data_IF_422702198093
#
_entry.id   IF_422702198093
#
_cell.length_a   1.000
_cell.length_b   1.000
_cell.length_c   1.000
_cell.angle_alpha   90.00
_cell.angle_beta   90.00
_cell.angle_gamma   90.00
#
_symmetry.space_group_name_H-M   'P 1'
#
loop_
_entity.id
_entity.type
_entity.pdbx_description
1 polymer ?
#
# COMPACT_ATOMS: atom_id res chain seq x y z
N UNK A 1 -1.17 -3.00 2.94
CA UNK A 1 -2.05 -4.81 2.69
C UNK A 1 -2.12 -4.12 1.09
N UNK A 2 -2.40 -5.15 -0.05
CA UNK A 2 -2.51 -5.45 -1.09
C UNK A 2 -3.87 -4.45 -1.52
N UNK A 3 -4.33 -3.27 -2.23
CA UNK A 3 -5.23 -2.86 -2.15
C UNK A 3 -5.87 -3.69 -3.11
N UNK A 4 -7.21 -4.10 -3.55
CA UNK A 4 -7.93 -5.24 -4.41
C UNK A 4 -8.84 -4.09 -4.69
N UNK A 5 -8.95 -3.34 -5.92
CA UNK A 5 -9.93 -2.74 -6.49
C UNK A 5 -11.15 -3.32 -7.00
N UNK A 6 -12.29 -3.12 -6.82
CA UNK A 6 -13.69 -3.70 -7.58
C UNK A 6 -14.46 -2.75 -8.33
N UNK A 7 -14.44 -2.86 -9.41
CA UNK A 7 -15.76 -2.01 -10.34
C UNK A 7 -16.82 -2.15 -10.24
N UNK A 8 -17.37 -3.65 -10.59
CA UNK A 8 -18.57 -3.95 -10.71
C UNK A 8 -18.31 -5.55 -9.83
N UNK A 9 -18.32 -5.48 -8.87
CA UNK A 9 -18.12 -6.52 -7.80
C UNK A 9 -17.15 -7.61 -8.39
N UNK A 10 -17.58 -8.75 -7.59
CA UNK A 10 -16.87 -9.99 -8.26
C UNK A 10 -18.06 -10.86 -8.61
N UNK A 11 -17.66 -10.84 -10.41
CA UNK A 11 -18.69 -11.36 -10.91
C UNK A 11 -18.27 -12.73 -11.65
N UNK A 12 -17.03 -13.21 -11.21
CA UNK A 12 -16.07 -14.67 -11.77
C UNK A 12 -15.67 -15.18 -10.58
N UNK A 13 -15.86 -16.46 -10.32
CA UNK A 13 -15.37 -17.55 -9.68
C UNK A 13 -14.30 -18.06 -10.08
N UNK A 14 -13.43 -18.16 -11.32
CA UNK A 14 -12.21 -18.19 -11.75
C UNK A 14 -11.77 -17.41 -12.75
N UNK A 15 -11.81 -16.05 -13.24
CA UNK A 15 -11.10 -15.22 -13.90
C UNK A 15 -11.03 -13.94 -13.12
N UNK A 16 -9.74 -13.37 -13.34
CA UNK A 16 -9.27 -12.30 -12.23
C UNK A 16 -10.54 -11.31 -12.66
N UNK A 17 -10.79 -10.86 -11.25
CA UNK A 17 -12.00 -9.71 -10.86
C UNK A 17 -11.02 -8.21 -10.82
N UNK A 18 -9.86 -8.15 -10.92
CA UNK A 18 -9.29 -6.81 -10.99
C UNK A 18 -9.55 -6.09 -12.69
N UNK A 19 -9.70 -4.99 -12.30
CA UNK A 19 -10.16 -4.08 -13.64
C UNK A 19 -8.72 -3.94 -14.39
N UNK A 20 -8.68 -3.64 -15.74
CA UNK A 20 -7.89 -3.55 -16.48
C UNK A 20 -6.96 -2.06 -16.19
N UNK A 21 -6.27 -2.12 -16.15
CA UNK A 21 -5.22 -0.35 -15.93
C UNK A 21 -4.64 0.06 -17.13
N UNK A 22 -5.08 1.55 -17.47
CA UNK A 22 -4.78 2.21 -19.19
C UNK A 22 -3.42 3.21 -18.71
N UNK A 23 -2.35 3.26 -18.65
CA UNK A 23 -1.30 4.50 -18.42
C UNK A 23 -1.27 4.94 -19.52
N UNK A 24 -1.44 6.40 -19.80
CA UNK A 24 -1.19 7.27 -21.01
C UNK A 24 -1.41 6.29 -22.29
N UNK A 25 -2.72 5.66 -22.26
CA UNK A 25 -3.61 4.66 -23.35
C UNK A 25 -2.50 3.52 -23.72
N UNK A 26 -1.62 3.17 -22.89
CA UNK A 26 -0.59 1.28 -22.83
C UNK A 26 -1.83 0.34 -22.08
N UNK A 27 -2.60 -0.07 -22.19
CA UNK A 27 -2.89 -1.51 -21.32
C UNK A 27 -1.69 -1.91 -20.82
N UNK A 28 -1.80 -2.24 -19.17
CA UNK A 28 -0.87 -2.52 -18.43
C UNK A 28 -1.82 -3.86 -17.38
N UNK A 29 -1.00 -5.03 -17.64
CA UNK A 29 -1.73 -6.41 -16.85
C UNK A 29 -0.77 -6.56 -15.14
N UNK A 30 -1.85 -6.40 -14.15
CA UNK A 30 -1.26 -6.66 -12.89
C UNK A 30 -0.36 -7.83 -13.07
N UNK A 31 -0.59 -8.73 -13.29
CA UNK A 31 0.59 -10.28 -13.71
C UNK A 31 1.79 -9.96 -14.49
N UNK A 32 2.13 -8.69 -15.26
CA UNK A 32 2.93 -8.84 -15.72
C UNK A 32 4.25 -7.81 -15.49
N UNK A 33 3.67 -7.16 -13.84
CA UNK A 33 5.19 -6.33 -13.48
C UNK A 33 5.52 -7.34 -12.39
N UNK A 34 6.39 -7.52 -12.73
CA UNK A 34 7.38 -8.79 -12.06
C UNK A 34 7.74 -8.74 -10.65
N UNK A 35 6.88 -7.98 -10.18
CA UNK A 35 7.15 -8.58 -8.49
C UNK A 35 6.82 -9.82 -8.06
N UNK A 36 7.78 -10.72 -7.91
CA UNK A 36 7.79 -12.02 -7.94
C UNK A 36 8.28 -11.83 -5.73
N UNK A 37 6.83 -11.30 -5.32
CA UNK A 37 6.50 -11.53 -3.87
C UNK A 37 7.14 -12.74 -3.56
N UNK A 38 7.68 -13.85 -2.74
CA UNK A 38 8.17 -15.09 -1.88
C UNK A 38 6.88 -15.37 -1.85
N UNK A 39 5.84 -14.29 -1.64
CA UNK A 39 4.45 -15.01 -0.73
C UNK A 39 3.18 -14.98 -2.00
N UNK A 40 3.64 -14.33 -3.32
CA UNK A 40 2.58 -14.80 -3.92
C UNK A 40 1.63 -13.88 -4.02
N UNK A 41 1.59 -12.35 -3.49
CA UNK A 41 1.00 -11.14 -3.08
C UNK A 41 1.02 -10.73 -4.65
N UNK A 42 0.19 -10.13 -5.25
CA UNK A 42 0.35 -9.15 -6.40
C UNK A 42 0.01 -7.74 -6.08
N UNK A 43 1.45 -7.26 -6.38
CA UNK A 43 1.08 -5.69 -6.38
C UNK A 43 0.42 -5.02 -7.19
N UNK A 44 -0.44 -3.93 -6.85
CA UNK A 44 -1.12 -3.25 -7.48
C UNK A 44 0.04 -2.41 -8.67
N UNK A 45 -0.59 -2.48 -9.84
CA UNK A 45 -0.06 -1.56 -10.79
C UNK A 45 0.15 0.58 -10.32
N UNK A 46 -0.85 0.64 -9.22
CA UNK A 46 -0.58 2.12 -9.06
C UNK A 46 0.18 2.11 -7.96
N UNK A 47 0.87 1.52 -7.23
CA UNK A 47 2.23 1.40 -6.01
C UNK A 47 3.31 0.99 -6.66
N UNK A 48 3.24 1.34 -7.93
CA UNK A 48 4.62 1.70 -8.67
C UNK A 48 4.78 3.00 -9.58
N UNK A 49 3.44 2.98 -9.55
CA UNK A 49 3.31 4.74 -10.12
C UNK A 49 3.33 6.00 -9.04
N UNK A 50 4.15 7.30 -9.03
CA UNK A 50 4.44 7.98 -8.30
C UNK A 50 3.06 8.96 -8.40
N UNK A 51 2.76 9.38 -7.55
CA UNK A 51 1.02 9.94 -7.56
C UNK A 51 1.16 11.64 -7.56
N UNK A 52 2.56 12.17 -7.31
CA UNK A 52 2.98 13.70 -7.91
C UNK A 52 2.72 13.53 -9.31
N UNK A 53 3.03 12.74 -10.43
CA UNK A 53 3.46 12.50 -12.12
C UNK A 53 2.04 12.16 -12.50
N UNK A 54 0.65 11.88 -11.36
CA UNK A 54 -0.59 11.69 -12.01
C UNK A 54 -1.10 12.60 -11.94
N UNK A 55 -1.90 13.22 -13.39
CA UNK A 55 -3.08 14.58 -13.88
C UNK A 55 -4.52 14.22 -13.53
N UNK A 56 -4.98 12.92 -13.93
CA UNK A 56 -6.12 12.48 -13.56
C UNK A 56 -6.14 11.00 -13.84
N UNK A 57 -7.47 10.34 -12.86
CA UNK A 57 -7.62 8.82 -12.68
C UNK A 57 -9.35 8.94 -13.20
N UNK A 58 -9.13 8.25 -14.70
CA UNK A 58 -10.79 8.14 -14.73
C UNK A 58 -11.13 6.44 -14.92
N UNK A 59 -12.39 6.28 -14.16
CA UNK A 59 -12.90 4.90 -14.16
C UNK A 59 -13.91 4.86 -14.99
N UNK A 60 -13.72 3.93 -15.74
CA UNK A 60 -14.64 3.39 -16.94
C UNK A 60 -15.29 2.15 -16.35
N UNK A 61 -16.85 2.26 -16.63
CA UNK A 61 -17.53 1.27 -16.33
C UNK A 61 -18.97 0.64 -16.91
N UNK A 62 -19.01 1.44 -17.76
CA UNK A 62 -19.80 0.82 -19.07
C UNK A 62 -19.38 0.12 -19.95
N UNK A 63 -20.49 -0.31 -20.70
CA UNK A 63 -19.97 -1.15 -21.40
C UNK A 63 -19.30 -0.49 -22.62
N UNK A 64 -19.70 0.43 -23.50
CA UNK A 64 -19.37 1.16 -24.55
C UNK A 64 -17.99 1.67 -24.27
N UNK A 65 -17.80 1.82 -23.06
CA UNK A 65 -16.15 2.77 -22.66
C UNK A 65 -15.45 2.14 -22.58
N UNK A 66 -15.66 0.25 -22.09
CA UNK A 66 -14.53 -0.51 -21.90
C UNK A 66 -14.27 -1.41 -23.37
N UNK A 67 -15.76 -1.26 -24.40
CA UNK A 67 -15.43 -1.69 -25.73
C UNK A 67 -13.94 -1.41 -26.65
N UNK A 68 -13.76 -0.06 -26.61
CA UNK A 68 -12.05 -0.01 -26.97
C UNK A 68 -11.10 -1.21 -26.24
N UNK A 69 -11.18 -1.47 -25.35
CA UNK A 69 -10.02 -2.32 -24.60
C UNK A 69 -10.34 -4.11 -24.63
N UNK A 70 -11.45 -4.18 -25.42
CA UNK A 70 -11.80 -5.90 -25.97
C UNK A 70 -12.05 -6.63 -24.23
N UNK A 71 -12.35 -7.86 -24.21
CA UNK A 71 -12.61 -8.70 -23.32
C UNK A 71 -11.78 -8.73 -22.36
N UNK A 72 -10.77 -7.70 -22.05
CA UNK A 72 -9.82 -7.35 -20.94
C UNK A 72 -10.24 -6.71 -19.95
N UNK A 73 -11.55 -6.06 -20.96
CA UNK A 73 -12.19 -4.62 -19.74
C UNK A 73 -13.47 -4.85 -18.94
N UNK A 74 -14.06 -6.67 -18.90
CA UNK A 74 -15.06 -6.78 -18.72
C UNK A 74 -15.23 -6.55 -17.46
N UNK A 75 -14.35 -6.11 -16.28
CA UNK A 75 -14.23 -5.78 -15.20
C UNK A 75 -14.27 -4.13 -14.76
N UNK A 76 -14.31 -3.82 -15.91
CA UNK A 76 -13.72 -2.33 -15.85
C UNK A 76 -12.62 -1.31 -16.27
N UNK A 77 -12.86 -0.68 -16.77
CA UNK A 77 -11.34 0.21 -16.97
C UNK A 77 -10.89 1.25 -16.30
N UNK A 78 -9.33 1.06 -15.59
CA UNK A 78 -9.09 2.44 -14.92
C UNK A 78 -8.11 3.01 -15.68
N UNK A 79 -8.12 4.35 -16.34
CA UNK A 79 -7.06 5.39 -16.78
C UNK A 79 -6.86 6.11 -16.30
N UNK A 80 -5.19 6.18 -16.00
CA UNK A 80 -4.52 7.05 -15.99
C UNK A 80 -3.71 7.76 -16.80
N UNK A 81 -3.65 9.36 -16.50
CA UNK A 81 -2.84 10.21 -17.35
C UNK A 81 -2.14 10.99 -16.41
N UNK A 82 -0.76 10.77 -16.92
CA UNK A 82 0.38 11.35 -16.56
C UNK A 82 0.69 12.87 -17.08
N UNK A 83 1.62 13.32 -16.61
CA UNK A 83 1.83 14.67 -16.65
C UNK A 83 2.69 14.19 -17.92
N UNK A 84 2.55 15.16 -19.01
CA UNK A 84 3.47 15.24 -20.44
C UNK A 84 4.01 16.71 -19.91
N UNK A 85 4.92 16.90 -21.42
CA UNK A 85 5.52 18.45 -21.42
C UNK A 85 4.81 19.25 -21.54
N UNK A 86 4.96 20.48 -21.32
CA UNK A 86 3.93 21.27 -21.88
C UNK A 86 4.82 22.61 -22.90
N UNK A 87 4.14 23.11 -23.74
CA UNK A 87 5.24 24.30 -24.42
C UNK A 87 5.28 25.66 -23.46
N UNK A 88 6.35 26.04 -22.95
CA UNK A 88 6.79 26.61 -22.78
C UNK A 88 7.93 27.32 -22.31
N UNK A 89 8.95 28.15 -20.94
CA UNK A 89 9.74 27.92 -20.90
C UNK A 89 10.23 26.74 -19.73
N UNK A 90 11.25 26.98 -19.42
CA UNK A 90 11.91 25.47 -19.15
C UNK A 90 11.71 25.71 -16.83
N UNK A 91 10.63 24.74 -16.76
CA UNK A 91 10.24 24.61 -15.81
C UNK A 91 10.58 23.77 -14.56
N UNK A 92 11.08 23.54 -13.42
CA UNK A 92 11.32 22.99 -12.24
C UNK A 92 10.81 23.12 -11.53
N UNK A 93 10.38 21.90 -10.44
CA UNK A 93 9.51 21.45 -9.37
C UNK A 93 10.31 20.70 -8.66
N UNK A 94 10.69 21.26 -7.51
CA UNK A 94 11.27 20.90 -6.36
C UNK A 94 10.09 20.08 -4.99
N UNK A 95 9.61 19.61 -4.63
CA UNK A 95 8.70 18.83 -3.22
C UNK A 95 9.17 18.20 -2.87
N UNK A 96 9.26 18.66 -1.37
CA UNK A 96 9.62 17.66 0.34
C UNK A 96 8.61 17.38 0.37
N UNK A 97 8.13 16.12 0.86
CA UNK A 97 6.84 15.90 1.76
C UNK A 97 7.66 15.23 3.10
N UNK A 98 7.31 15.56 4.75
CA UNK A 98 7.87 14.73 5.88
C UNK A 98 6.21 14.27 6.41
N UNK A 99 6.11 13.04 6.52
CA UNK A 99 4.74 12.91 7.53
C UNK A 99 5.31 12.06 8.97
N UNK A 100 4.46 11.73 9.70
CA UNK A 100 4.80 10.99 10.90
C UNK A 100 3.23 10.52 10.60
N UNK A 101 3.24 8.83 10.73
CA UNK A 101 2.58 7.73 11.30
C UNK A 101 2.15 7.77 12.54
N UNK A 102 1.44 8.00 13.41
CA UNK A 102 1.22 7.66 14.78
C UNK A 102 -0.10 6.27 15.15
N UNK A 103 0.16 5.52 15.86
CA UNK A 103 -1.24 4.30 16.08
C UNK A 103 -1.98 5.22 16.81
N UNK A 104 -3.23 5.57 16.08
CA UNK A 104 -4.39 6.03 16.62
C UNK A 104 -4.50 5.60 18.35
N UNK A 105 -5.35 6.55 18.87
CA UNK A 105 -5.35 6.05 20.18
C UNK A 105 -6.68 5.42 20.87
N UNK A 106 -6.04 3.77 20.33
CA UNK A 106 -7.10 3.35 20.54
C UNK A 106 -7.60 2.70 22.05
N UNK A 107 -6.34 3.02 22.91
CA UNK A 107 -6.93 3.07 24.33
C UNK A 107 -8.14 2.68 24.90
N UNK A 108 -9.21 3.50 25.00
CA UNK A 108 -10.44 3.28 25.09
C UNK A 108 -11.32 2.46 25.04
N UNK A 109 -11.66 1.68 24.14
CA UNK A 109 -11.74 0.99 23.13
C UNK A 109 -11.65 -0.76 23.35
N UNK A 110 -10.14 -0.72 23.17
CA UNK A 110 -9.19 -1.72 22.60
C UNK A 110 -7.82 -2.35 23.43
N UNK A 111 -8.07 -1.55 24.49
CA UNK A 111 -6.82 -2.02 25.53
C UNK A 111 -6.73 -2.81 25.70
N UNK A 112 -5.77 -3.77 25.61
CA UNK A 112 -4.78 -5.32 25.72
C UNK A 112 -5.01 -5.36 27.11
N UNK A 113 -5.72 -6.66 27.53
CA UNK A 113 -5.90 -6.68 29.69
C UNK A 113 -4.06 -6.94 30.01
N UNK A 114 -3.62 -6.05 30.86
CA UNK A 114 -2.60 -6.26 31.79
C UNK A 114 -2.67 -8.01 32.49
N UNK A 115 -1.63 -7.84 32.51
CA UNK A 115 -1.54 -9.57 33.88
C UNK A 115 -2.24 -9.79 34.25
N UNK A 116 -3.06 -8.69 35.69
CA UNK A 116 -3.84 -9.08 36.16
C UNK A 116 -5.40 -9.07 35.58
N UNK A 117 -5.53 -8.12 34.97
CA UNK A 117 -7.22 -8.79 34.33
C UNK A 117 -7.13 -9.62 33.56
N UNK A 118 -5.94 -10.15 32.61
CA UNK A 118 -5.99 -11.75 31.97
C UNK A 118 -5.75 -12.64 33.17
N UNK A 119 -5.74 -12.44 34.06
CA UNK A 119 -5.52 -13.57 35.14
C UNK A 119 -7.34 -13.42 35.99
N UNK A 120 -6.91 -12.73 35.92
CA UNK A 120 -9.22 -12.17 36.87
C UNK A 120 -9.62 -13.02 35.96
N UNK A 121 -9.71 -12.70 34.48
CA UNK A 121 -10.28 -12.82 33.12
C UNK A 121 -10.71 -14.39 33.12
N UNK A 122 -9.23 -15.15 33.06
CA UNK A 122 -9.23 -16.62 33.10
C UNK A 122 -9.75 -17.00 34.64
N UNK A 123 -9.52 -16.95 36.04
CA UNK A 123 -9.78 -17.54 36.92
C UNK A 123 -11.64 -17.24 37.03
N UNK A 124 -12.07 -16.12 36.49
CA UNK A 124 -13.76 -16.19 36.15
C UNK A 124 -14.26 -16.41 35.24
N UNK A 125 -13.35 -16.98 33.76
CA UNK A 125 -13.69 -18.38 33.05
C UNK A 125 -13.73 -19.41 33.44
N UNK A 126 -13.07 -19.85 34.58
CA UNK A 126 -12.54 -21.49 34.90
C UNK A 126 -13.86 -21.79 36.05
N UNK A 127 -14.14 -20.58 37.21
CA UNK A 127 -15.32 -20.68 37.68
C UNK A 127 -16.40 -20.93 37.15
N UNK A 128 -16.60 -20.15 36.14
CA UNK A 128 -17.83 -20.05 35.35
C UNK A 128 -18.22 -21.18 34.44
N UNK A 129 -17.51 -22.38 34.07
CA UNK A 129 -17.13 -23.44 33.63
C UNK A 129 -17.22 -24.97 34.32
N UNK A 130 -16.67 -24.48 35.32
CA UNK A 130 -16.32 -25.45 36.64
C UNK A 130 -16.70 -25.22 37.99
N UNK A 131 -18.16 -25.02 38.27
CA UNK A 131 -18.26 -24.33 39.62
C UNK A 131 -18.03 -25.14 40.88
N UNK A 132 -18.13 -26.68 40.22
CA UNK A 132 -18.14 -27.96 41.46
C UNK A 132 -16.56 -28.09 41.48
N UNK A 133 -15.78 -27.63 41.30
CA UNK A 133 -14.14 -27.81 40.74
C UNK A 133 -13.71 -26.92 41.65
N UNK A 134 -13.43 -25.79 42.10
CA UNK A 134 -12.74 -24.82 42.51
C UNK A 134 -13.84 -24.01 43.37
N UNK A 135 -13.11 -24.39 44.98
CA UNK A 135 -13.94 -23.58 46.43
C UNK A 135 -14.15 -22.31 45.81
N UNK A 136 -13.07 -21.13 45.38
CA UNK A 136 -12.89 -19.99 45.49
C UNK A 136 -12.08 -19.72 44.39
N UNK A 137 -11.45 -18.43 44.24
CA UNK A 137 -10.70 -17.67 43.39
C UNK A 137 -9.29 -17.87 43.41
N UNK A 138 -8.63 -18.58 44.15
CA UNK A 138 -7.54 -18.54 44.98
C UNK A 138 -6.80 -20.35 44.46
N UNK A 139 -8.17 -20.79 44.98
CA UNK A 139 -7.76 -22.43 44.22
C UNK A 139 -7.88 -22.08 42.70
N UNK A 140 -8.95 -21.57 42.01
CA UNK A 140 -8.49 -21.79 40.48
C UNK A 140 -7.08 -20.66 40.13
N UNK A 141 -7.00 -19.78 40.73
CA UNK A 141 -5.77 -19.33 40.06
C UNK A 141 -4.39 -19.92 40.33
N UNK A 142 -4.67 -20.60 41.69
CA UNK A 142 -3.58 -21.81 42.00
C UNK A 142 -3.41 -22.76 40.57
N UNK A 143 -4.42 -23.30 39.92
CA UNK A 143 -4.37 -24.04 39.12
C UNK A 143 -4.14 -23.27 37.61
N UNK A 144 -4.54 -22.35 37.36
CA UNK A 144 -3.81 -21.67 36.24
C UNK A 144 -2.10 -21.55 36.18
N UNK A 145 -1.73 -21.22 37.66
CA UNK A 145 -0.41 -21.39 37.66
C UNK A 145 0.50 -22.41 37.35
N UNK A 146 -0.13 -23.60 37.58
CA UNK A 146 0.31 -24.70 37.70
C UNK A 146 0.22 -25.65 36.57
N UNK A 147 -0.84 -25.30 35.99
CA UNK A 147 -1.00 -25.63 34.52
C UNK A 147 -0.36 -24.85 33.37
N UNK A 148 0.02 -23.52 33.60
CA UNK A 148 0.62 -22.57 32.80
C UNK A 148 2.59 -22.42 33.52
N UNK A 149 2.85 -23.44 34.52
CA UNK A 149 4.02 -23.51 35.06
C UNK A 149 4.48 -22.44 35.66
N UNK A 150 3.87 -21.20 36.04
CA UNK A 150 3.74 -19.82 36.29
C UNK A 150 4.19 -19.83 38.04
N UNK A 151 4.38 -18.73 38.37
CA UNK A 151 4.49 -18.36 39.97
C UNK A 151 3.93 -17.32 39.92
N UNK A 152 3.19 -17.17 41.14
CA UNK A 152 2.54 -15.61 41.72
C UNK A 152 3.23 -14.20 41.52
N UNK A 153 3.32 -13.83 40.59
CA UNK A 153 4.14 -12.48 40.28
C UNK A 153 5.17 -12.61 39.42
N UNK A 154 5.61 -13.93 38.76
CA UNK A 154 6.64 -14.20 37.88
C UNK A 154 6.30 -13.14 36.58
N UNK A 155 4.94 -12.92 36.38
CA UNK A 155 4.25 -13.05 35.22
C UNK A 155 5.49 -11.91 34.23
N UNK A 156 5.18 -11.70 32.82
CA UNK A 156 6.00 -10.44 32.55
C UNK A 156 4.77 -9.96 32.10
N UNK A 157 4.39 -8.41 32.59
CA UNK A 157 3.32 -7.43 32.28
C UNK A 157 4.01 -6.48 30.81
N UNK A 158 4.27 -7.14 29.58
CA UNK A 158 4.60 -6.74 28.76
C UNK A 158 3.46 -5.78 27.95
N UNK A 159 3.45 -4.63 27.53
CA UNK A 159 2.77 -3.95 26.48
C UNK A 159 3.43 -4.43 25.12
N UNK A 160 3.09 -5.45 24.64
CA UNK A 160 3.18 -6.07 23.20
C UNK A 160 2.76 -4.48 22.23
N UNK A 161 2.22 -4.26 22.44
CA UNK A 161 1.24 -2.60 21.26
C UNK A 161 3.04 -2.27 21.29
N UNK A 162 3.30 -1.61 22.65
CA UNK A 162 4.61 -0.52 22.61
C UNK A 162 5.78 -1.34 22.16
N UNK A 163 5.81 -2.54 22.07
CA UNK A 163 7.34 -3.19 21.96
C UNK A 163 6.92 -3.64 20.35
N UNK A 164 5.84 -3.63 19.90
CA UNK A 164 5.41 -4.12 18.24
C UNK A 164 5.63 -3.02 17.25
N UNK A 165 5.55 -1.40 17.94
CA UNK A 165 4.84 -0.18 17.15
C UNK A 165 5.78 0.73 17.67
N UNK A 166 5.93 1.62 16.52
CA UNK A 166 6.80 2.86 16.44
C UNK A 166 6.62 3.78 16.27
N UNK A 167 6.51 5.41 16.01
CA UNK A 167 6.34 6.22 15.18
C UNK A 167 6.60 6.30 14.08
N UNK A 168 6.09 6.10 12.88
CA UNK A 168 6.38 5.82 11.74
C UNK A 168 6.95 7.22 11.14
N UNK A 169 7.82 7.10 10.09
CA UNK A 169 8.31 8.69 9.32
C UNK A 169 8.03 8.30 7.91
N UNK A 170 7.57 9.06 7.06
CA UNK A 170 7.05 9.46 5.83
C UNK A 170 8.12 10.30 5.28
N UNK A 171 8.92 10.40 4.05
CA UNK A 171 9.75 10.87 3.09
C UNK A 171 9.27 10.95 2.19
N UNK A 172 9.28 12.16 1.32
CA UNK A 172 8.83 12.14 -0.24
C UNK A 172 9.56 13.07 -0.93
N UNK A 173 10.19 12.33 -1.59
CA UNK A 173 10.99 13.71 -2.42
C UNK A 173 10.75 13.84 -3.81
N UNK A 174 10.29 14.44 -4.69
CA UNK A 174 9.66 14.76 -6.29
C UNK A 174 10.23 15.94 -6.73
N UNK A 175 11.20 15.64 -7.92
CA UNK A 175 11.64 16.01 -8.67
C UNK A 175 11.16 16.52 -10.39
N UNK A 176 10.62 17.47 -11.03
CA UNK A 176 9.86 17.33 -11.89
C UNK A 176 10.51 18.85 -13.29
N UNK A 177 10.71 18.10 -14.13
CA UNK A 177 11.69 19.02 -14.92
C UNK A 177 10.34 18.76 -16.38
N UNK A 178 9.71 20.40 -16.90
CA UNK A 178 9.18 20.25 -17.75
C UNK A 178 9.77 21.16 -18.88
N UNK A 179 9.45 21.13 -20.13
CA UNK A 179 9.79 22.20 -21.17
C UNK A 179 8.69 21.75 -22.01
N UNK A 180 8.83 22.79 -23.40
CA UNK A 180 8.66 22.60 -24.87
C UNK A 180 8.71 23.50 -25.68
N UNK A 181 9.90 24.66 -25.67
CA UNK A 181 10.20 25.36 -26.36
C UNK A 181 8.92 26.50 -26.47
N UNK A 182 9.19 27.58 -27.17
CA UNK A 182 8.48 28.27 -28.31
C UNK A 182 7.58 27.97 -29.24
N UNK A 183 8.75 28.00 -30.12
CA UNK A 183 8.44 27.09 -31.55
C UNK A 183 7.41 25.80 -31.69
N UNK A 184 6.44 26.19 -32.56
CA UNK A 184 5.76 25.12 -32.69
C UNK A 184 6.21 23.70 -32.89
N UNK A 185 7.54 23.46 -33.74
CA UNK A 185 7.83 22.34 -34.00
C UNK A 185 9.04 21.69 -32.52
N UNK A 186 8.68 22.75 -31.40
CA UNK A 186 9.78 22.49 -30.54
C UNK A 186 9.73 20.72 -29.53
N UNK A 187 10.57 20.30 -29.24
CA UNK A 187 10.07 18.93 -28.58
C UNK A 187 9.44 19.20 -27.15
N UNK A 188 8.48 19.13 -26.81
CA UNK A 188 7.76 19.02 -25.14
C UNK A 188 8.60 17.54 -24.66
N UNK A 189 9.09 17.54 -23.50
CA UNK A 189 9.84 17.08 -22.70
C UNK A 189 9.25 17.15 -21.30
N UNK A 190 9.15 15.85 -20.55
CA UNK A 190 8.93 15.86 -19.14
C UNK A 190 9.74 14.89 -18.97
N UNK A 191 10.55 15.15 -17.35
CA UNK A 191 11.26 14.06 -16.45
C UNK A 191 11.01 14.32 -15.56
N UNK A 192 10.78 13.56 -14.41
CA UNK A 192 10.70 12.90 -12.72
C UNK A 192 11.45 11.97 -12.52
N UNK A 193 11.93 12.54 -11.12
CA UNK A 193 12.66 11.71 -9.99
C UNK A 193 11.63 11.68 -8.63
N UNK A 194 11.69 10.77 -8.20
CA UNK A 194 10.65 10.30 -6.97
C UNK A 194 11.44 9.38 -6.24
N UNK A 195 11.69 9.81 -4.53
CA UNK A 195 12.40 9.12 -4.00
C UNK A 195 11.38 8.96 -2.65
N UNK A 196 10.72 7.85 -2.07
CA UNK A 196 9.74 7.35 -1.13
C UNK A 196 9.89 6.93 -0.68
N UNK A 197 10.16 7.06 0.56
CA UNK A 197 10.44 6.03 1.99
C UNK A 197 9.39 5.95 3.01
N UNK A 198 8.70 4.98 3.64
CA UNK A 198 8.09 4.67 4.74
C UNK A 198 8.50 3.84 5.73
N UNK A 199 8.68 4.49 7.11
CA UNK A 199 8.47 3.00 7.38
C UNK A 199 7.52 3.27 8.52
N UNK A 200 6.90 2.34 8.59
CA UNK A 200 5.38 2.13 9.19
C UNK A 200 5.96 2.23 10.81
N UNK A 201 4.34 2.39 10.89
CA UNK A 201 4.32 2.07 12.71
C UNK A 201 4.71 0.78 13.40
N UNK A 202 4.39 -0.05 12.65
CA UNK A 202 4.80 -2.19 13.00
C UNK A 202 6.42 -1.71 12.33
N UNK A 203 6.80 -1.88 13.39
CA UNK A 203 8.68 -2.22 13.62
C UNK A 203 8.92 -3.05 12.54
N UNK A 204 9.69 -3.45 12.05
CA UNK A 204 10.42 -4.08 10.75
C UNK A 204 9.17 -4.10 9.17
N UNK A 205 8.54 -3.05 9.28
CA UNK A 205 7.99 -2.67 8.02
C UNK A 205 7.66 -1.40 7.69
N UNK A 206 8.86 -1.95 6.11
CA UNK A 206 9.42 -0.66 5.38
C UNK A 206 9.02 -0.61 3.94
N UNK A 207 9.28 0.40 3.40
CA UNK A 207 8.72 0.55 1.79
C UNK A 207 9.69 1.49 1.58
N UNK A 208 10.30 1.63 0.93
CA UNK A 208 11.82 2.48 0.04
C UNK A 208 11.50 2.12 -1.21
N UNK A 209 11.19 3.43 -2.22
CA UNK A 209 10.66 3.02 -3.60
C UNK A 209 11.64 4.17 -4.34
N UNK A 210 12.33 4.01 -5.37
CA UNK A 210 12.44 5.04 -6.45
C UNK A 210 11.46 4.85 -7.72
N UNK A 211 11.79 6.26 -8.26
CA UNK A 211 10.80 6.10 -9.45
C UNK A 211 11.07 7.07 -10.33
N UNK A 212 11.18 7.01 -11.72
CA UNK A 212 11.59 7.95 -12.67
C UNK A 212 10.87 7.57 -14.11
N UNK A 213 10.38 8.87 -14.82
CA UNK A 213 9.53 9.07 -15.80
C UNK A 213 10.29 10.14 -16.92
N UNK A 214 10.20 9.87 -18.06
CA UNK A 214 10.45 10.07 -18.98
C UNK A 214 9.70 10.57 -20.36
N UNK A 215 8.84 11.84 -20.50
CA UNK A 215 7.99 11.85 -21.46
C UNK A 215 8.74 12.44 -22.62
N UNK A 216 8.30 11.83 -24.08
CA UNK A 216 9.04 13.38 -24.89
C UNK A 216 7.92 13.42 -26.22
N UNK A 217 7.50 14.32 -26.94
CA UNK A 217 6.40 14.30 -27.40
C UNK A 217 7.03 15.58 -28.33
N UNK A 218 7.28 15.52 -29.92
CA UNK A 218 7.46 16.51 -31.06
C UNK A 218 6.49 16.22 -32.61
N UNK A 219 6.26 17.33 -32.97
CA UNK A 219 5.35 17.37 -34.16
C UNK A 219 6.38 17.89 -34.90
N UNK A 220 7.65 17.45 -35.84
CA UNK A 220 8.50 18.05 -36.32
C UNK A 220 7.60 18.65 -37.72
N UNK A 221 6.25 18.71 -37.73
CA UNK A 221 5.68 19.43 -39.11
C UNK A 221 4.04 19.19 -38.79
N UNK A 222 3.33 19.52 -40.00
CA UNK A 222 1.61 19.26 -39.50
C UNK A 222 1.41 17.34 -39.85
N UNK A 223 2.30 16.60 -40.39
CA UNK A 223 2.05 15.26 -41.14
C UNK A 223 3.12 14.10 -40.13
N UNK A 224 3.64 14.71 -39.37
CA UNK A 224 4.48 13.26 -38.07
C UNK A 224 4.24 13.63 -37.04
N UNK A 225 3.77 12.76 -35.75
CA UNK A 225 3.97 13.49 -34.71
C UNK A 225 4.53 11.99 -33.76
N UNK A 226 5.61 12.28 -33.65
CA UNK A 226 6.04 10.76 -32.28
C UNK A 226 6.35 11.31 -31.15
N UNK A 227 6.53 10.14 -30.35
CA UNK A 227 6.70 10.37 -28.54
C UNK A 227 7.11 9.02 -28.33
N UNK A 228 7.78 9.08 -26.85
CA UNK A 228 8.30 8.27 -26.60
C UNK A 228 7.57 8.76 -24.65
N UNK A 229 7.23 7.62 -24.21
CA UNK A 229 6.85 7.56 -22.58
C UNK A 229 7.65 6.34 -22.31
N UNK A 230 8.79 6.62 -21.18
CA UNK A 230 9.30 5.63 -20.36
C UNK A 230 9.48 6.16 -18.86
N UNK A 231 8.86 4.96 -17.78
CA UNK A 231 9.33 4.77 -16.42
C UNK A 231 9.55 3.63 -16.12
N UNK A 232 10.44 3.80 -15.16
CA UNK A 232 11.37 2.91 -14.33
C UNK A 232 10.44 2.71 -12.60
N UNK A 233 10.56 1.78 -11.80
CA UNK A 233 10.53 1.90 -10.73
C UNK A 233 11.42 0.79 -9.54
N UNK A 234 11.26 1.24 -8.84
CA UNK A 234 12.58 0.30 -8.27
C UNK A 234 11.99 0.58 -6.49
N UNK A 235 11.53 -1.27 -6.14
CA UNK A 235 10.78 -0.87 -4.58
C UNK A 235 11.11 -1.62 -3.43
N UNK A 236 12.05 -1.58 -2.62
CA UNK A 236 11.97 -2.67 -1.27
C UNK A 236 11.34 -2.59 -0.81
N UNK A 237 10.86 -3.48 -0.28
CA UNK A 237 10.05 -4.07 0.76
C UNK A 237 9.96 -4.88 1.78
N UNK A 238 9.87 -3.90 3.22
CA UNK A 238 10.30 -5.06 4.40
C UNK A 238 8.69 -5.44 4.77
N UNK A 239 8.43 -6.82 5.20
CA UNK A 239 7.03 -7.01 4.82
C UNK A 239 7.00 -7.24 7.25
N UNK A 240 8.19 -7.36 7.45
CA UNK A 240 8.02 -7.50 8.81
C UNK A 240 8.72 -9.24 8.79
N UNK A 241 8.71 -9.95 10.09
CA UNK A 241 8.55 -11.53 9.88
C UNK A 241 6.95 -11.71 10.61
N UNK A 242 6.14 -11.64 8.86
CA UNK A 242 5.24 -12.40 8.91
C UNK A 242 4.95 -13.48 8.30
N UNK A 243 4.60 -14.52 9.18
CA UNK A 243 4.49 -16.17 8.53
C UNK A 243 5.36 -17.21 9.48
N UNK A 244 5.31 -16.71 10.54
CA UNK A 244 5.72 -17.87 11.15
C UNK A 244 4.52 -18.44 12.08
N UNK A 245 4.05 -19.74 11.76
CA UNK A 245 2.73 -20.66 12.37
C UNK A 245 3.87 -20.48 13.47
N UNK A 246 3.00 -20.19 14.93
CA UNK A 246 2.75 -21.01 16.03
C UNK A 246 2.07 -21.61 15.89
#
# INVERSE_FOLDING_TARGET
>A
APSTIFIRGRNSYNSGTQPLYVIDGIPIESSTMGMRSREGASVSPLATLNSADIVSITVLKDATATSIYGARAANGVIVITTKQGVRGKLKVNLTAKFGLEMMPNYTSRYRLLNQEQYENLMVDGLLAAYPDDYENKDAALADLYDTFGLKPGEGANTDWMDEVTRVGKIQDYNLDISSGGVSENAAKYFLSFNYFKNEAIIIGKDLERFSGRFNLEQEPGKVVKYGLNSSFSYSIMNMGAGGGYF
#
